data_IF_975673881387
#
_entry.id   IF_975673881387
#
_cell.length_a   1.000
_cell.length_b   1.000
_cell.length_c   1.000
_cell.angle_alpha   90.00
_cell.angle_beta   90.00
_cell.angle_gamma   90.00
#
_symmetry.space_group_name_H-M   'P 1'
#
loop_
_entity.id
_entity.type
_entity.pdbx_description
1 polymer ?
#
# COMPACT_ATOMS: atom_id res chain seq x y z
N UNK A 1 -10.41 -16.35 21.62
CA UNK A 1 -9.82 -16.73 20.91
C UNK A 1 -9.07 -15.71 19.94
N UNK A 2 -9.90 -14.65 19.60
CA UNK A 2 -10.06 -13.48 18.99
C UNK A 2 -8.63 -12.16 18.96
N UNK A 3 -8.48 -12.42 20.31
CA UNK A 3 -7.30 -11.18 20.82
C UNK A 3 -6.06 -12.04 20.20
N UNK A 4 -5.67 -13.11 20.33
CA UNK A 4 -4.49 -13.79 19.94
C UNK A 4 -4.04 -13.55 18.44
N UNK A 5 -5.03 -13.61 17.77
CA UNK A 5 -4.98 -13.74 16.53
C UNK A 5 -5.07 -11.80 16.00
N UNK A 6 -5.60 -11.30 16.74
CA UNK A 6 -5.51 -9.80 16.38
C UNK A 6 -3.62 -9.17 16.60
N UNK A 7 -2.75 -9.77 17.60
CA UNK A 7 -1.80 -9.56 18.42
C UNK A 7 -0.63 -10.02 17.43
N UNK A 8 -0.85 -11.41 16.89
CA UNK A 8 -0.37 -11.67 16.26
C UNK A 8 0.10 -11.00 14.72
N UNK A 9 -1.07 -10.72 14.00
CA UNK A 9 -1.85 -9.73 12.39
C UNK A 9 -0.39 -8.36 13.08
N UNK A 10 -0.85 -8.07 14.16
CA UNK A 10 -0.26 -6.73 14.29
C UNK A 10 1.56 -6.78 14.50
N UNK A 11 1.98 -7.37 14.81
CA UNK A 11 3.51 -8.02 14.77
C UNK A 11 3.57 -8.51 13.37
N UNK A 12 3.42 -9.35 13.02
CA UNK A 12 3.51 -9.40 11.87
C UNK A 12 4.27 -8.46 10.50
N UNK A 13 2.63 -7.53 11.06
CA UNK A 13 2.80 -6.11 9.94
C UNK A 13 3.93 -5.39 10.68
N UNK A 14 4.25 -4.63 11.55
CA UNK A 14 5.70 -4.26 12.24
C UNK A 14 6.60 -5.15 11.77
N UNK A 15 6.79 -6.07 11.95
CA UNK A 15 7.99 -7.32 10.73
C UNK A 15 8.40 -7.03 9.75
N UNK A 16 7.32 -6.85 8.98
CA UNK A 16 7.23 -6.65 7.61
C UNK A 16 7.50 -5.35 6.98
N UNK A 17 7.29 -4.46 7.52
CA UNK A 17 7.70 -2.77 8.16
C UNK A 17 8.99 -2.86 7.66
N UNK A 18 9.84 -3.37 9.07
CA UNK A 18 11.33 -3.00 9.25
C UNK A 18 12.16 -4.02 8.42
N UNK A 19 11.30 -5.33 7.37
CA UNK A 19 12.77 -5.46 6.29
C UNK A 19 12.32 -4.84 5.14
N UNK A 20 10.71 -4.10 4.70
CA UNK A 20 11.13 -3.77 3.14
C UNK A 20 11.74 -2.27 2.94
N UNK A 21 12.02 -2.26 2.02
CA UNK A 21 12.99 -1.27 1.55
C UNK A 21 12.33 0.02 1.83
N UNK A 22 12.73 1.11 2.06
CA UNK A 22 12.43 2.50 2.08
C UNK A 22 11.23 2.90 1.03
N UNK A 23 11.39 2.29 -0.11
CA UNK A 23 10.84 2.67 -1.04
C UNK A 23 9.28 1.95 -0.95
N UNK A 24 9.38 0.44 -0.39
CA UNK A 24 8.62 -0.75 -0.44
C UNK A 24 7.56 -0.24 1.05
N UNK A 25 8.14 0.08 1.86
CA UNK A 25 7.95 0.91 2.85
C UNK A 25 6.78 2.40 2.52
N UNK A 26 7.18 2.85 1.76
CA UNK A 26 6.23 4.19 1.59
C UNK A 26 4.79 3.22 0.26
N UNK A 27 5.62 2.63 -1.04
CA UNK A 27 3.95 1.86 -1.40
C UNK A 27 3.01 1.11 -0.01
N UNK A 28 3.82 1.21 1.00
CA UNK A 28 2.47 0.19 1.75
C UNK A 28 1.67 1.01 2.17
N UNK A 29 2.76 2.01 2.84
CA UNK A 29 1.73 3.18 3.93
C UNK A 29 1.03 3.76 2.86
N UNK A 30 1.23 4.15 1.42
CA UNK A 30 0.55 4.62 0.27
C UNK A 30 -0.75 3.76 0.18
N UNK A 31 -0.69 2.90 0.16
CA UNK A 31 -2.06 1.92 -0.51
C UNK A 31 -3.10 1.72 0.88
N UNK A 32 -2.25 1.42 2.28
CA UNK A 32 -3.44 1.29 3.36
C UNK A 32 -3.58 2.73 3.46
N UNK A 33 -3.44 4.15 3.06
CA UNK A 33 -3.75 4.98 3.56
C UNK A 33 -4.92 5.40 2.60
N UNK A 34 -4.82 5.44 1.20
CA UNK A 34 -5.74 4.99 -0.10
C UNK A 34 -6.96 4.04 0.04
N UNK A 35 -6.84 3.17 1.24
CA UNK A 35 -7.45 2.36 0.87
C UNK A 35 -8.59 2.19 2.17
N UNK A 36 -7.87 3.42 2.87
CA UNK A 36 -8.90 3.84 4.63
C UNK A 36 -9.51 4.58 4.60
N UNK A 37 -9.28 5.86 3.56
CA UNK A 37 -9.57 7.09 2.98
C UNK A 37 -10.02 7.01 1.19
N UNK A 38 -11.75 6.72 0.87
CA UNK A 38 -12.56 6.95 -0.02
C UNK A 38 -11.46 7.75 -1.09
N UNK A 39 -11.16 8.52 -1.48
CA UNK A 39 -11.05 9.84 -1.98
C UNK A 39 -9.79 10.96 -1.33
N UNK A 40 -8.47 11.00 -2.19
CA UNK A 40 -7.73 12.20 -1.41
C UNK A 40 -6.85 12.94 -2.82
N UNK A 41 -6.78 14.23 -2.53
CA UNK A 41 -5.48 14.82 -3.33
C UNK A 41 -4.14 14.51 -3.34
N UNK A 42 -3.32 14.45 -4.73
CA UNK A 42 -1.85 14.21 -4.45
C UNK A 42 -1.21 14.75 -3.53
N UNK A 43 -1.57 16.92 -3.60
CA UNK A 43 -0.95 17.61 -2.42
C UNK A 43 -0.95 17.05 -1.03
N UNK A 44 -2.50 16.43 -0.59
CA UNK A 44 -2.35 15.60 0.44
C UNK A 44 -1.07 14.22 0.57
N UNK A 45 -1.39 13.77 -0.26
CA UNK A 45 -0.46 12.34 -0.10
C UNK A 45 0.73 13.02 -0.09
N UNK A 46 1.38 13.85 -0.98
CA UNK A 46 3.01 14.50 -0.62
C UNK A 46 3.17 15.07 0.50
N UNK A 47 2.23 15.47 1.00
CA UNK A 47 2.19 15.95 2.72
C UNK A 47 2.26 15.02 3.56
N UNK A 48 1.66 14.00 3.17
CA UNK A 48 1.40 12.86 4.54
C UNK A 48 2.45 11.63 4.10
N UNK A 49 3.14 11.50 3.33
CA UNK A 49 4.02 10.73 2.94
C UNK A 49 6.08 11.51 2.34
N UNK A 50 5.51 12.48 3.11
CA UNK A 50 6.83 13.35 3.11
C UNK A 50 7.36 13.16 1.59
N UNK A 51 7.04 13.29 0.63
CA UNK A 51 7.44 12.64 -0.40
C UNK A 51 7.08 13.54 -1.80
N UNK A 52 7.68 13.93 -2.73
CA UNK A 52 7.01 14.38 -3.89
C UNK A 52 6.08 14.35 -4.92
N UNK A 53 5.15 14.86 -5.21
CA UNK A 53 4.11 15.13 -5.98
C UNK A 53 4.63 13.75 -6.92
N UNK A 54 5.40 14.11 -7.66
CA UNK A 54 6.08 13.13 -8.96
C UNK A 54 6.31 11.26 -8.40
N UNK A 55 6.75 11.59 -7.07
CA UNK A 55 7.22 10.44 -6.51
C UNK A 55 5.72 9.31 -6.41
N UNK A 56 4.85 10.25 -5.56
CA UNK A 56 3.79 9.62 -5.35
C UNK A 56 2.70 8.84 -6.72
N UNK A 57 2.88 9.86 -7.89
CA UNK A 57 2.26 9.33 -9.07
C UNK A 57 3.12 8.47 -9.46
N UNK A 58 4.33 8.07 -9.67
CA UNK A 58 5.65 6.82 -10.05
C UNK A 58 4.78 6.08 -9.46
N UNK A 59 4.87 5.76 -7.61
CA UNK A 59 4.46 5.01 -6.84
C UNK A 59 3.28 4.36 -7.21
N UNK A 60 2.16 5.40 -7.56
CA UNK A 60 0.88 4.72 -7.70
C UNK A 60 0.62 3.91 -9.10
N UNK A 61 1.53 4.50 -9.97
CA UNK A 61 1.99 3.47 -11.45
C UNK A 61 2.42 2.46 -11.18
N UNK A 62 3.25 2.08 -10.61
CA UNK A 62 4.20 0.65 -10.18
C UNK A 62 3.23 0.11 -9.30
N UNK A 63 2.06 0.51 -7.82
CA UNK A 63 1.14 0.02 -7.30
C UNK A 63 0.19 -0.48 -8.74
N UNK A 64 -0.28 0.36 -9.59
CA UNK A 64 -1.32 -0.37 -10.63
C UNK A 64 -1.11 -1.50 -11.39
N UNK A 65 0.51 -1.43 -11.79
CA UNK A 65 1.49 -2.24 -12.12
C UNK A 65 1.68 -4.00 -11.34
N UNK A 66 2.26 -3.77 -10.47
CA UNK A 66 2.44 -4.94 -9.02
C UNK A 66 1.37 -5.24 -8.52
N UNK A 67 0.79 -4.60 -8.49
CA UNK A 67 -0.84 -4.99 -7.78
C UNK A 67 -2.00 -5.50 -8.57
N UNK A 68 -2.28 -6.91 -9.24
CA UNK A 68 -3.34 -6.75 -10.06
C UNK A 68 -4.52 -6.92 -9.33
N UNK A 69 -4.79 -6.84 -7.88
CA UNK A 69 -5.85 -6.83 -7.68
C UNK A 69 -6.43 -5.32 -7.01
N UNK A 70 -5.39 -4.66 -6.86
CA UNK A 70 -5.75 -3.11 -6.64
C UNK A 70 -5.85 -2.91 -8.29
N UNK A 71 -6.66 -1.59 -7.50
CA UNK A 71 -7.33 -0.55 -9.28
C UNK A 71 -7.23 1.06 -8.59
N UNK A 72 -6.42 1.74 -9.34
CA UNK A 72 -5.92 3.20 -9.01
C UNK A 72 -7.08 3.82 -10.20
N UNK A 73 -7.94 5.05 -9.08
CA UNK A 73 -8.37 5.60 -10.15
C UNK A 73 -8.41 6.90 -9.78
N UNK A 74 -8.29 7.89 -10.04
CA UNK A 74 -8.17 9.31 -10.46
C UNK A 74 -8.73 10.15 -11.27
N UNK A 75 -9.50 11.35 -10.90
CA UNK A 75 -10.23 11.83 -11.20
C UNK A 75 -9.85 12.93 -12.05
N UNK A 76 -10.55 14.00 -12.61
CA UNK A 76 -10.33 14.99 -13.63
C UNK A 76 -10.18 16.40 -12.22
N UNK A 77 -10.17 16.48 -11.19
CA UNK A 77 -10.18 16.83 -9.71
C UNK A 77 -8.77 16.71 -9.12
N UNK A 78 -8.14 16.05 -9.85
CA UNK A 78 -6.66 15.36 -9.19
C UNK A 78 -6.87 14.55 -8.11
N UNK A 79 -8.11 14.24 -7.62
CA UNK A 79 -8.20 13.11 -6.69
C UNK A 79 -7.90 11.51 -7.12
N UNK A 80 -6.96 10.84 -6.19
CA UNK A 80 -6.73 9.74 -6.15
C UNK A 80 -7.49 8.78 -5.23
N UNK A 81 -8.15 7.61 -5.53
CA UNK A 81 -8.40 6.93 -4.75
C UNK A 81 -8.20 5.14 -4.93
N UNK A 82 -7.96 4.04 -4.15
CA UNK A 82 -7.28 2.96 -4.91
C UNK A 82 -8.47 1.87 -3.94
N UNK A 83 -9.04 1.15 -4.79
CA UNK A 83 -10.01 0.04 -4.10
C UNK A 83 -9.27 -1.77 -4.36
N UNK A 84 -9.71 -2.32 -3.81
CA UNK A 84 -9.25 -3.83 -3.82
C UNK A 84 -10.69 -4.36 -5.04
N UNK A 85 -10.20 -5.22 -5.95
CA UNK A 85 -10.84 -6.08 -6.61
C UNK A 85 -11.81 -7.03 -5.85
N UNK A 86 -13.18 -7.27 -5.92
CA UNK A 86 -14.19 -7.65 -5.35
C UNK A 86 -13.64 -8.94 -4.80
N UNK A 87 -12.80 -9.58 -5.50
CA UNK A 87 -11.96 -10.68 -4.63
C UNK A 87 -10.90 -10.90 -3.85
N UNK A 88 -10.32 -9.54 -3.64
CA UNK A 88 -9.39 -9.61 -2.78
C UNK A 88 -9.19 -8.97 -1.50
N UNK A 89 -8.19 -8.86 -0.76
CA UNK A 89 -8.33 -8.39 0.93
C UNK A 89 -6.89 -7.83 0.96
N UNK A 90 -6.96 -6.70 2.25
CA UNK A 90 -5.94 -6.15 2.57
C UNK A 90 -4.77 -7.57 2.85
N UNK A 91 -5.15 -8.26 3.37
CA UNK A 91 -3.93 -9.68 3.86
C UNK A 91 -3.50 -9.88 2.15
N UNK A 92 -3.98 -9.55 0.52
CA UNK A 92 -3.14 -9.86 -0.32
C UNK A 92 -2.06 -8.70 -0.43
N UNK A 93 -2.69 -7.80 -0.48
CA UNK A 93 -1.53 -6.29 -0.30
C UNK A 93 -0.08 -7.11 0.43
N UNK A 94 0.17 -7.20 1.74
CA UNK A 94 0.75 -7.48 2.62
C UNK A 94 1.37 -8.99 2.80
N UNK A 95 0.58 -10.46 2.06
CA UNK A 95 1.02 -11.12 0.90
C UNK A 95 2.09 -10.88 0.18
N UNK A 96 1.68 -10.11 -0.94
CA UNK A 96 2.77 -9.54 -2.17
C UNK A 96 4.17 -9.00 -1.37
N UNK A 97 4.09 -8.16 -0.22
CA UNK A 97 5.37 -7.84 0.46
C UNK A 97 5.87 -8.62 0.97
N UNK A 98 5.32 -10.00 1.83
CA UNK A 98 6.30 -10.76 1.94
C UNK A 98 7.00 -11.74 0.59
N UNK A 99 6.13 -12.06 -0.39
CA UNK A 99 6.53 -12.52 -1.37
C UNK A 99 7.79 -11.75 -1.99
N UNK A 100 7.75 -10.36 -2.11
CA UNK A 100 8.87 -9.70 -2.50
C UNK A 100 10.37 -10.33 -1.67
N UNK A 101 10.05 -9.96 0.07
CA UNK A 101 11.09 -10.29 0.80
C UNK A 101 11.88 -11.99 0.56
N UNK A 102 10.76 -12.41 0.43
CA UNK A 102 11.01 -14.42 -0.29
C UNK A 102 12.34 -14.19 -1.13
N UNK A 103 11.85 -13.57 -2.33
CA UNK A 103 12.38 -13.44 -3.81
C UNK A 103 13.61 -12.77 -3.30
N UNK A 104 13.67 -11.98 -2.81
CA UNK A 104 15.40 -11.60 -2.55
C UNK A 104 16.55 -11.70 -1.61
N UNK A 105 15.47 -12.79 -0.75
CA UNK A 105 16.64 -13.49 -0.02
C UNK A 105 17.20 -14.99 -0.82
N UNK A 106 16.96 -15.15 -1.97
CA UNK A 106 17.57 -16.46 -2.23
C UNK A 106 17.77 -16.02 -3.79
#
# INVERSE_FOLDING_TARGET
MVLFTHYTNKLEEFMLRKLLSSTSQKKLQLIEYLLNDSKTSFHELATKLSSSISAIKNYLIEIDSEFPFLEVQSDNFSLVSLQLRPFATLMDVYSHFWLILLHFNY
#
